data_IF_811406665133
#
_entry.id   IF_811406665133
#
_cell.length_a   1.000
_cell.length_b   1.000
_cell.length_c   1.000
_cell.angle_alpha   90.00
_cell.angle_beta   90.00
_cell.angle_gamma   90.00
#
_symmetry.space_group_name_H-M   'P 1'
#
loop_
_entity.id
_entity.type
_entity.pdbx_description
1 polymer ?
#
# COMPACT_ATOMS: atom_id res chain seq x y z
N UNK A 1 -7.79 6.35 8.55
CA UNK A 1 -7.04 5.01 9.07
C UNK A 1 -5.99 5.76 9.76
N UNK A 2 -5.07 7.07 9.89
CA UNK A 2 -4.16 7.56 10.18
C UNK A 2 -4.12 8.19 11.00
N UNK A 3 -5.75 8.91 11.45
CA UNK A 3 -4.80 10.04 12.60
C UNK A 3 -5.52 9.54 13.79
N UNK A 4 -4.19 10.21 14.26
CA UNK A 4 -3.93 9.65 15.66
C UNK A 4 -3.36 8.15 16.17
N UNK A 5 -3.19 7.97 15.25
CA UNK A 5 -2.50 6.18 15.40
C UNK A 5 -1.13 6.32 15.12
N UNK A 6 -0.32 5.53 16.47
CA UNK A 6 0.98 5.13 15.82
C UNK A 6 1.62 4.33 14.72
N UNK A 7 2.38 4.38 13.87
CA UNK A 7 2.72 4.02 12.67
C UNK A 7 3.25 2.60 12.98
N UNK A 8 3.16 1.45 13.32
CA UNK A 8 3.85 0.31 13.87
C UNK A 8 3.50 0.01 12.99
N UNK A 9 4.27 -1.48 12.92
CA UNK A 9 4.10 -2.69 11.72
C UNK A 9 2.17 -3.29 11.16
N UNK A 10 1.66 -3.25 12.18
CA UNK A 10 0.49 -3.68 11.99
C UNK A 10 -0.59 -2.80 11.80
N UNK A 11 -0.07 -1.57 11.99
CA UNK A 11 -1.04 -0.40 10.91
C UNK A 11 -0.12 -0.11 9.68
N UNK A 12 1.27 -0.22 9.00
CA UNK A 12 1.18 -0.42 8.33
C UNK A 12 0.99 -1.20 7.00
N UNK A 13 0.66 -2.36 7.72
CA UNK A 13 0.43 -3.66 6.71
C UNK A 13 -1.16 -3.76 6.60
N UNK A 14 -2.21 -2.92 7.56
CA UNK A 14 -3.35 -2.79 7.42
C UNK A 14 -3.47 -1.85 6.70
N UNK A 15 -3.00 -0.66 6.16
CA UNK A 15 -3.04 0.66 5.33
C UNK A 15 -2.38 0.15 4.09
N UNK A 16 -1.32 -1.00 3.69
CA UNK A 16 -0.82 -1.26 2.77
C UNK A 16 -1.93 -2.37 2.09
N UNK A 17 -2.64 -2.94 2.55
CA UNK A 17 -4.14 -4.26 2.32
C UNK A 17 -4.99 -2.88 1.94
N UNK A 18 -6.01 -2.02 2.60
CA UNK A 18 -6.51 -1.52 2.40
C UNK A 18 -6.17 -0.70 0.68
N UNK A 19 -5.27 -0.17 1.04
CA UNK A 19 -4.31 0.51 -0.90
C UNK A 19 -4.51 -0.03 -1.75
N UNK A 20 -4.48 -1.18 -1.51
CA UNK A 20 -4.37 -2.60 -2.60
C UNK A 20 -5.95 -2.60 -2.90
N UNK A 21 -6.97 -2.61 -2.03
CA UNK A 21 -8.50 -3.39 -2.02
C UNK A 21 -8.47 -2.29 -2.94
N UNK A 22 -8.65 -1.05 -2.44
CA UNK A 22 -9.91 0.08 -2.73
C UNK A 22 -9.17 0.77 -4.03
N UNK A 23 -8.11 0.44 -4.92
CA UNK A 23 -7.27 1.46 -6.19
C UNK A 23 -8.03 0.29 -7.02
N UNK A 24 -8.68 0.37 -8.54
CA UNK A 24 -9.36 -0.13 -9.43
C UNK A 24 -8.46 0.51 -10.70
N UNK A 25 -7.14 -0.60 -11.33
CA UNK A 25 -6.38 -0.32 -11.99
C UNK A 25 -7.10 -0.78 -13.44
N UNK A 26 -6.60 -0.40 -14.77
CA UNK A 26 -7.08 -0.66 -16.08
C UNK A 26 -6.08 -2.09 -15.98
N UNK A 27 -6.04 -3.04 -16.95
CA UNK A 27 -4.77 -3.64 -17.77
C UNK A 27 -4.56 -2.84 -18.44
N UNK A 28 -2.92 -3.38 -18.96
CA UNK A 28 -2.61 -2.45 -20.68
C UNK A 28 -1.34 -3.30 -20.66
N UNK A 29 -0.53 -2.65 -21.79
CA UNK A 29 0.64 -3.13 -22.52
C UNK A 29 1.72 -3.64 -21.54
N UNK A 30 1.48 -2.65 -20.27
CA UNK A 30 2.94 -2.39 -19.42
C UNK A 30 2.34 -3.45 -18.24
N UNK A 31 1.36 -3.78 -18.05
CA UNK A 31 0.99 -4.55 -16.75
C UNK A 31 -0.23 -5.34 -16.40
N UNK A 32 -0.91 -6.00 -15.92
CA UNK A 32 -2.13 -6.54 -15.04
C UNK A 32 -2.72 -5.30 -14.54
N UNK A 33 -3.87 -5.35 -13.95
CA UNK A 33 -4.74 -4.96 -13.30
C UNK A 33 -3.89 -5.54 -11.52
N UNK A 34 -3.67 -6.67 -11.65
CA UNK A 34 -3.36 -7.43 -10.45
C UNK A 34 -2.13 -6.98 -10.26
N UNK A 35 -1.19 -7.13 -10.87
CA UNK A 35 0.54 -6.47 -10.97
C UNK A 35 0.25 -5.57 -10.27
N UNK A 36 -0.72 -4.32 -10.85
CA UNK A 36 -0.95 -2.95 -10.39
C UNK A 36 -1.12 -3.28 -9.03
N UNK A 37 -2.22 -3.46 -8.54
CA UNK A 37 -2.83 -3.95 -7.07
C UNK A 37 -1.21 -3.93 -5.84
N UNK A 38 -0.84 -5.24 -6.31
CA UNK A 38 0.71 -6.04 -5.87
C UNK A 38 1.40 -4.72 -5.69
N UNK A 39 1.72 -4.16 -6.60
CA UNK A 39 2.40 -2.89 -7.09
C UNK A 39 2.14 -2.11 -5.43
N UNK A 40 1.11 -1.64 -5.35
CA UNK A 40 0.41 -0.21 -4.67
C UNK A 40 0.74 -0.89 -2.79
N UNK A 41 0.23 -2.02 -2.93
CA UNK A 41 0.46 -2.89 -1.59
C UNK A 41 1.87 -2.77 -1.63
N UNK A 42 3.35 -3.11 -2.28
CA UNK A 42 4.03 -3.24 -1.24
C UNK A 42 4.48 -2.05 -1.67
N UNK A 43 4.62 -0.61 -2.15
CA UNK A 43 4.92 0.92 -2.59
C UNK A 43 4.57 0.88 -0.96
N UNK A 44 3.16 1.22 -1.35
CA UNK A 44 2.57 1.83 0.07
C UNK A 44 3.50 1.03 1.64
N UNK A 45 3.12 -0.40 1.47
CA UNK A 45 4.36 -0.92 2.60
C UNK A 45 5.77 -0.07 2.29
N UNK A 46 6.83 -0.06 2.03
CA UNK A 46 7.73 0.50 2.12
C UNK A 46 7.67 2.15 2.50
N UNK A 47 7.08 2.78 1.77
CA UNK A 47 6.50 4.37 1.79
C UNK A 47 6.73 4.50 3.45
N UNK A 48 5.90 3.33 4.40
CA UNK A 48 5.77 4.06 5.52
C UNK A 48 6.65 3.60 6.47
N UNK A 49 7.05 1.99 6.06
CA UNK A 49 7.91 1.65 6.32
C UNK A 49 9.20 2.49 7.01
N UNK A 50 9.69 3.26 5.85
CA UNK A 50 10.59 4.40 5.23
C UNK A 50 10.34 5.18 6.46
N UNK A 51 9.26 6.15 6.72
CA UNK A 51 8.33 7.14 7.44
C UNK A 51 8.81 6.97 9.02
N UNK A 52 7.74 5.46 9.27
CA UNK A 52 8.47 5.24 10.23
C UNK A 52 9.82 4.90 10.96
N UNK A 53 10.88 4.94 10.58
CA UNK A 53 12.22 4.50 10.76
C UNK A 53 12.95 6.03 10.45
N UNK A 54 12.18 7.24 10.36
CA UNK A 54 12.89 8.61 10.38
C UNK A 54 12.37 9.19 11.69
#
# INVERSE_FOLDING_TARGET
ALDGAMLDEAAIARIAAVARDEVRPIDDVRASAWYRRELVFNMTKRMLDDVAQA
#
